data_IF_838115117061
#
_entry.id   IF_838115117061
#
_cell.length_a   1.000
_cell.length_b   1.000
_cell.length_c   1.000
_cell.angle_alpha   90.00
_cell.angle_beta   90.00
_cell.angle_gamma   90.00
#
_symmetry.space_group_name_H-M   'P 1'
#
loop_
_entity.id
_entity.type
_entity.pdbx_description
1 polymer ?
#
# COMPACT_ATOMS: atom_id res chain seq x y z
N UNK A 1 6.01 15.71 11.86
CA UNK A 1 4.71 15.96 12.53
C UNK A 1 5.21 15.82 13.80
N UNK A 2 4.47 16.02 14.63
CA UNK A 2 4.73 15.69 16.01
C UNK A 2 3.98 15.66 17.30
N UNK A 3 2.61 14.46 17.48
CA UNK A 3 1.93 14.50 18.04
C UNK A 3 2.09 13.95 19.92
N UNK A 4 2.27 14.86 20.60
CA UNK A 4 2.51 14.89 22.19
C UNK A 4 1.64 13.31 23.08
N UNK A 5 0.30 13.86 22.61
CA UNK A 5 -0.89 12.66 23.23
C UNK A 5 -1.45 12.64 22.09
N UNK A 6 -1.02 10.91 21.00
CA UNK A 6 -1.98 10.80 20.44
C UNK A 6 -3.32 10.01 21.18
N UNK A 7 -4.34 10.90 21.76
CA UNK A 7 -5.15 9.73 22.80
C UNK A 7 -6.18 9.12 21.92
N UNK A 8 -6.58 7.76 21.65
CA UNK A 8 -7.15 7.31 21.18
C UNK A 8 -8.31 7.32 21.54
N UNK A 9 -9.40 8.23 20.49
CA UNK A 9 -10.96 7.87 20.91
C UNK A 9 -11.17 7.56 19.51
N UNK A 10 -10.87 6.31 18.83
CA UNK A 10 -11.40 5.39 18.30
C UNK A 10 -11.58 6.26 16.37
N UNK A 11 -10.28 6.21 15.79
CA UNK A 11 -10.39 6.71 14.50
C UNK A 11 -9.87 5.67 13.22
N UNK A 12 -10.02 4.42 14.09
CA UNK A 12 -9.84 3.10 12.98
C UNK A 12 -10.88 1.92 13.44
N UNK A 13 -11.47 2.05 12.55
CA UNK A 13 -12.45 0.71 12.51
C UNK A 13 -13.90 0.79 14.02
N UNK A 14 -14.94 0.68 13.78
CA UNK A 14 -16.31 0.22 14.35
C UNK A 14 -15.62 -1.09 15.30
N UNK A 15 -14.71 -1.36 15.82
CA UNK A 15 -14.21 -2.41 16.81
C UNK A 15 -14.42 -1.48 18.42
N UNK A 16 -15.21 -2.51 19.17
CA UNK A 16 -15.15 -2.04 20.78
C UNK A 16 -13.90 -2.00 21.23
N UNK A 17 -13.48 -0.79 21.75
CA UNK A 17 -12.34 -0.63 22.29
C UNK A 17 -11.87 -1.10 23.18
N UNK A 18 -11.36 -1.97 23.56
CA UNK A 18 -10.01 -2.01 24.75
C UNK A 18 -9.34 -0.39 24.47
N UNK A 19 -9.12 0.12 25.50
CA UNK A 19 -8.67 1.84 25.62
C UNK A 19 -7.05 1.14 25.17
N UNK A 20 -6.48 1.12 23.81
CA UNK A 20 -4.95 1.28 24.02
C UNK A 20 -4.61 2.73 23.98
N UNK A 21 -3.80 3.20 25.02
CA UNK A 21 -3.19 4.10 25.33
C UNK A 21 -2.51 4.37 24.41
N UNK A 22 -2.38 5.02 23.25
CA UNK A 22 -1.14 5.98 22.26
C UNK A 22 -0.81 6.90 23.10
N UNK A 23 0.73 6.78 23.32
CA UNK A 23 1.47 7.35 23.33
C UNK A 23 1.96 8.67 22.41
N UNK A 24 3.07 9.15 22.64
CA UNK A 24 3.78 10.06 21.74
C UNK A 24 3.70 9.44 20.06
N UNK A 25 3.40 10.92 19.14
CA UNK A 25 3.49 10.51 17.66
C UNK A 25 4.38 11.14 17.20
N UNK A 26 5.64 10.52 16.53
CA UNK A 26 6.98 11.09 15.64
C UNK A 26 6.74 10.54 14.53
N UNK A 27 6.49 12.03 12.87
CA UNK A 27 6.54 11.46 11.99
C UNK A 27 7.33 12.63 11.34
N UNK A 28 8.06 12.13 10.51
CA UNK A 28 8.93 12.65 9.34
C UNK A 28 8.89 12.61 7.78
N UNK A 29 8.52 13.43 7.01
CA UNK A 29 8.75 13.17 5.61
C UNK A 29 9.88 14.15 4.83
N UNK A 30 10.27 13.64 3.54
CA UNK A 30 11.27 14.12 3.26
C UNK A 30 10.92 14.16 1.66
N UNK A 31 10.99 14.98 0.39
CA UNK A 31 10.63 14.87 -0.73
C UNK A 31 11.44 15.67 -1.80
N UNK A 32 12.57 14.99 -2.75
CA UNK A 32 13.01 16.25 -2.94
C UNK A 32 12.56 16.11 -5.12
N UNK A 33 12.74 16.78 -5.63
CA UNK A 33 12.39 16.62 -7.04
C UNK A 33 13.50 17.39 -8.06
N UNK A 34 13.31 17.08 -8.87
CA UNK A 34 14.26 17.60 -10.26
C UNK A 34 15.01 16.97 -11.54
N UNK A 35 14.94 17.26 -12.69
CA UNK A 35 15.28 17.02 -13.87
C UNK A 35 14.65 15.69 -14.05
N UNK A 36 13.30 15.62 -13.72
CA UNK A 36 12.74 14.21 -14.12
C UNK A 36 12.31 13.23 -13.16
N UNK A 37 13.64 13.37 -12.05
CA UNK A 37 13.58 12.66 -11.26
C UNK A 37 13.22 12.94 -9.56
N UNK A 38 11.72 12.10 -9.20
CA UNK A 38 11.32 12.52 -7.83
C UNK A 38 11.81 11.17 -6.38
N UNK A 39 12.60 11.67 -5.40
CA UNK A 39 13.10 10.56 -4.39
C UNK A 39 12.28 11.09 -3.39
N UNK A 40 11.65 10.31 -2.66
CA UNK A 40 10.70 10.60 -1.44
C UNK A 40 10.79 9.53 -0.35
N UNK A 41 10.23 9.90 0.79
CA UNK A 41 10.80 9.31 2.36
C UNK A 41 9.56 9.76 3.20
N UNK A 42 8.75 8.66 3.76
CA UNK A 42 8.17 9.10 5.05
C UNK A 42 8.53 7.94 6.18
N UNK A 43 8.36 8.59 7.44
CA UNK A 43 8.85 7.76 8.33
C UNK A 43 7.46 8.47 9.66
N UNK A 44 6.99 7.46 10.47
CA UNK A 44 6.10 7.57 11.63
C UNK A 44 6.66 6.17 12.55
N UNK A 45 6.45 7.28 13.64
CA UNK A 45 6.43 5.98 15.16
C UNK A 45 5.52 6.41 15.81
N UNK A 46 4.08 5.84 16.62
CA UNK A 46 3.41 5.44 17.60
C UNK A 46 4.03 4.68 18.79
N UNK A 47 4.69 5.77 19.84
CA UNK A 47 4.84 4.87 21.16
C UNK A 47 2.76 4.43 21.29
N UNK A 48 3.31 3.18 22.16
CA UNK A 48 2.26 2.22 22.67
C UNK A 48 2.26 2.11 23.90
N UNK A 49 1.28 2.05 24.74
CA UNK A 49 1.60 1.72 26.12
C UNK A 49 1.83 0.01 26.21
N UNK A 50 3.26 0.08 26.45
CA UNK A 50 3.74 -1.10 26.50
C UNK A 50 3.05 -2.29 27.55
N UNK A 51 2.40 -3.31 27.04
CA UNK A 51 2.04 -4.42 27.63
C UNK A 51 2.38 -5.33 26.99
N UNK A 52 2.74 -6.71 27.71
CA UNK A 52 3.22 -8.07 27.15
C UNK A 52 2.50 -8.33 26.01
N UNK A 53 1.94 -7.54 25.06
CA UNK A 53 0.93 -7.98 23.90
C UNK A 53 1.70 -6.57 22.37
N UNK A 54 1.51 -5.48 23.13
CA UNK A 54 1.41 -4.47 22.31
C UNK A 54 3.24 -3.81 22.26
N UNK A 55 3.71 -4.01 21.01
CA UNK A 55 4.73 -2.80 20.91
C UNK A 55 4.29 -1.60 20.09
N UNK A 56 5.61 -0.85 20.09
CA UNK A 56 5.56 0.81 19.18
C UNK A 56 4.93 0.19 17.82
N UNK A 57 4.07 1.18 17.38
CA UNK A 57 3.37 1.09 16.05
C UNK A 57 4.44 1.87 14.93
N UNK A 58 5.00 1.48 13.61
CA UNK A 58 5.55 1.83 12.82
C UNK A 58 5.59 1.80 11.30
N UNK A 59 6.01 2.92 10.93
CA UNK A 59 5.17 2.67 9.35
C UNK A 59 6.65 3.67 8.47
N UNK A 60 7.62 3.38 7.75
CA UNK A 60 8.34 4.07 6.96
C UNK A 60 7.97 3.41 5.59
N UNK A 61 8.62 4.24 4.96
CA UNK A 61 8.09 3.96 3.07
C UNK A 61 8.93 5.25 2.65
N UNK A 62 9.40 5.01 1.39
CA UNK A 62 10.72 5.49 0.57
C UNK A 62 10.26 5.04 -0.72
N UNK A 63 10.75 6.21 -2.09
CA UNK A 63 9.90 6.18 -3.22
C UNK A 63 10.93 6.69 -4.09
N UNK A 64 11.30 6.48 -5.28
CA UNK A 64 11.87 6.99 -6.61
C UNK A 64 10.90 6.77 -7.83
N UNK A 65 10.81 7.88 -8.40
CA UNK A 65 10.41 7.94 -9.47
C UNK A 65 11.09 8.61 -10.67
N UNK A 66 10.98 8.32 -11.92
CA UNK A 66 12.34 8.64 -12.97
C UNK A 66 11.03 8.98 -14.35
N UNK A 67 11.36 9.79 -14.52
CA UNK A 67 10.75 10.32 -15.87
C UNK A 67 11.54 11.14 -16.97
N UNK A 68 11.67 10.43 -18.09
CA UNK A 68 12.65 10.62 -19.40
C UNK A 68 11.89 10.20 -20.31
N UNK A 69 11.77 11.37 -20.88
CA UNK A 69 10.96 11.58 -22.04
C UNK A 69 9.60 10.48 -22.43
N UNK A 70 9.23 9.59 -23.33
CA UNK A 70 7.76 9.25 -22.99
C UNK A 70 7.66 8.17 -21.68
N UNK A 71 8.62 8.08 -21.47
CA UNK A 71 9.18 6.64 -20.41
C UNK A 71 9.19 7.41 -18.96
N UNK A 72 7.62 7.02 -17.80
CA UNK A 72 8.01 6.92 -16.50
C UNK A 72 8.18 6.07 -15.72
N UNK A 73 9.75 5.62 -14.72
CA UNK A 73 9.13 4.50 -13.96
C UNK A 73 9.06 5.28 -12.90
N UNK A 74 9.13 4.07 -11.86
CA UNK A 74 8.37 3.66 -10.28
C UNK A 74 9.05 2.63 -9.24
N UNK A 75 9.41 3.20 -8.16
CA UNK A 75 9.52 1.66 -7.40
C UNK A 75 9.05 2.58 -6.11
N UNK A 76 8.94 2.05 -5.22
CA UNK A 76 8.39 2.28 -4.06
C UNK A 76 8.83 0.77 -2.82
N UNK A 77 9.01 1.47 -1.75
CA UNK A 77 9.33 0.50 -0.76
C UNK A 77 8.46 0.92 0.39
N UNK A 78 7.87 0.00 0.95
CA UNK A 78 7.20 0.20 2.42
C UNK A 78 7.31 -0.82 3.58
N UNK A 79 7.40 -0.20 4.94
CA UNK A 79 7.13 -0.83 6.29
C UNK A 79 6.10 -0.82 6.58
N UNK A 80 5.17 -1.62 7.29
CA UNK A 80 4.27 -1.36 8.54
C UNK A 80 4.43 -2.03 9.52
N UNK A 81 4.66 -1.69 10.58
CA UNK A 81 4.34 -2.85 11.93
C UNK A 81 3.16 -2.30 12.60
N UNK A 82 2.29 -3.08 12.95
CA UNK A 82 0.94 -2.71 13.84
C UNK A 82 1.29 -2.61 14.97
N UNK A 83 2.52 -2.91 15.74
CA UNK A 83 3.07 -2.85 17.21
C UNK A 83 1.92 -4.19 17.83
N UNK A 84 1.24 -5.20 17.62
CA UNK A 84 0.53 -6.09 18.73
C UNK A 84 1.22 -7.82 18.34
N UNK A 85 1.99 -7.78 19.32
CA UNK A 85 2.64 -8.98 19.42
C UNK A 85 1.74 -10.22 19.91
N UNK A 86 1.55 -10.97 19.66
CA UNK A 86 1.26 -12.71 20.09
C UNK A 86 0.16 -12.57 19.58
N UNK A 87 -0.89 -12.15 19.09
CA UNK A 87 -2.37 -13.32 18.70
C UNK A 87 -2.14 -13.69 17.19
N UNK A 88 -1.38 -14.99 17.10
CA UNK A 88 -1.56 -16.62 16.62
C UNK A 88 -2.90 -16.04 15.57
N UNK A 89 -3.10 -15.31 14.52
CA UNK A 89 -4.51 -14.64 14.01
C UNK A 89 -3.94 -15.61 12.81
N UNK A 90 -4.27 -16.47 12.60
CA UNK A 90 -3.73 -17.10 10.88
C UNK A 90 -4.95 -16.60 10.30
N UNK A 91 -4.05 -16.19 9.23
CA UNK A 91 -5.60 -15.38 8.14
C UNK A 91 -6.17 -16.79 7.60
N UNK A 92 -7.40 -16.72 8.18
CA UNK A 92 -7.92 -17.47 7.49
C UNK A 92 -8.72 -17.21 6.02
N UNK A 93 -8.76 -18.06 5.20
CA UNK A 93 -9.20 -17.82 3.92
C UNK A 93 -10.88 -17.02 4.18
N UNK A 94 -11.42 -17.07 4.68
CA UNK A 94 -12.35 -16.02 4.82
C UNK A 94 -12.19 -14.12 5.17
N UNK A 95 -11.83 -14.05 4.61
CA UNK A 95 -11.71 -12.22 4.62
C UNK A 95 -11.80 -11.64 5.90
N UNK A 96 -11.45 -12.05 6.87
CA UNK A 96 -11.29 -11.60 7.98
C UNK A 96 -9.92 -11.36 8.81
N UNK A 97 -8.83 -10.52 7.88
CA UNK A 97 -7.59 -9.62 7.94
C UNK A 97 -8.07 -9.40 9.68
N UNK A 98 -7.40 -10.19 10.55
CA UNK A 98 -7.10 -9.71 11.85
C UNK A 98 -6.01 -8.52 11.93
N UNK A 99 -6.75 -7.02 11.48
CA UNK A 99 -6.26 -6.45 10.79
C UNK A 99 -5.40 -5.68 12.00
N UNK A 100 -5.38 -6.06 13.51
CA UNK A 100 -4.85 -5.18 14.10
C UNK A 100 -3.01 -6.15 14.54
N UNK A 101 -2.75 -7.16 14.54
CA UNK A 101 -1.28 -7.10 14.16
C UNK A 101 -0.39 -7.49 13.27
N UNK A 102 0.50 -7.42 13.08
CA UNK A 102 1.81 -8.11 12.44
C UNK A 102 2.76 -7.14 11.54
N UNK A 103 2.92 -7.53 10.44
CA UNK A 103 4.38 -6.50 9.96
C UNK A 103 4.02 -6.50 8.60
N UNK A 104 3.63 -5.44 7.40
CA UNK A 104 3.75 -5.27 6.16
C UNK A 104 4.97 -4.96 5.63
N UNK A 105 5.94 -6.30 4.56
CA UNK A 105 6.83 -5.21 3.94
C UNK A 105 6.14 -5.23 2.24
N UNK A 106 6.06 -4.06 2.01
CA UNK A 106 5.71 -3.75 0.62
C UNK A 106 6.28 -3.50 -0.49
N UNK A 107 6.91 -4.13 -1.66
CA UNK A 107 7.42 -3.70 -2.45
C UNK A 107 6.77 -3.31 -3.91
N UNK A 108 6.29 -1.78 -4.36
CA UNK A 108 5.70 -1.38 -5.66
C UNK A 108 6.45 -1.23 -7.52
N UNK A 109 6.26 -1.48 -8.18
CA UNK A 109 7.37 -0.97 -9.50
C UNK A 109 6.16 -1.03 -10.15
N UNK A 110 6.33 0.26 -11.17
CA UNK A 110 5.23 0.59 -12.38
C UNK A 110 6.11 1.23 -13.48
N UNK A 111 6.12 0.86 -14.63
CA UNK A 111 6.42 1.39 -15.89
C UNK A 111 5.16 2.17 -16.83
N UNK A 112 5.36 3.43 -17.31
CA UNK A 112 4.06 4.08 -17.66
C UNK A 112 5.38 4.37 -19.13
N UNK A 113 4.49 4.37 -20.25
CA UNK A 113 4.75 4.86 -21.37
C UNK A 113 4.14 5.69 -22.06
N UNK A 114 4.33 6.51 -22.63
CA UNK A 114 3.32 7.74 -23.63
C UNK A 114 3.95 7.44 -25.36
N UNK A 115 2.76 6.32 -25.86
CA UNK A 115 3.36 6.26 -26.76
C UNK A 115 3.20 7.28 -28.20
N UNK A 116 1.98 8.18 -27.66
CA UNK A 116 1.77 9.36 -29.00
C UNK A 116 1.12 10.41 -27.82
N UNK A 117 0.35 11.18 -28.30
CA UNK A 117 -0.21 12.13 -27.60
C UNK A 117 -1.76 11.85 -27.20
N UNK A 118 -2.28 10.82 -27.38
CA UNK A 118 -3.17 10.59 -27.35
C UNK A 118 -3.02 9.43 -26.72
N UNK A 119 -2.45 8.10 -26.76
CA UNK A 119 -1.88 6.73 -26.07
C UNK A 119 -1.04 6.66 -25.09
N UNK A 120 -1.54 6.24 -23.53
CA UNK A 120 -0.37 5.77 -23.13
C UNK A 120 -0.40 4.48 -22.81
N UNK A 121 0.23 3.96 -21.98
CA UNK A 121 -0.03 2.56 -21.59
C UNK A 121 1.01 1.93 -20.12
N UNK A 122 0.81 1.30 -19.45
CA UNK A 122 1.70 1.30 -18.39
C UNK A 122 1.28 -0.55 -17.40
N UNK A 123 2.44 -0.66 -16.83
CA UNK A 123 2.46 -2.12 -16.05
C UNK A 123 2.75 -1.57 -14.42
N UNK A 124 1.71 -1.97 -13.51
CA UNK A 124 2.39 -2.11 -12.00
C UNK A 124 2.37 -3.02 -11.53
N UNK A 125 3.38 -3.63 -11.01
CA UNK A 125 3.60 -4.44 -9.78
C UNK A 125 3.33 -4.07 -7.96
N UNK A 126 2.93 -4.74 -7.44
CA UNK A 126 2.97 -5.01 -6.02
C UNK A 126 3.16 -6.21 -5.47
N UNK A 127 4.04 -6.04 -4.27
CA UNK A 127 4.19 -7.57 -3.59
C UNK A 127 4.17 -6.89 -2.46
N UNK A 128 3.00 -7.45 -1.91
CA UNK A 128 3.16 -7.35 -0.14
C UNK A 128 3.12 -8.53 0.20
N UNK A 129 4.21 -8.73 1.17
CA UNK A 129 4.52 -9.83 2.44
C UNK A 129 3.85 -9.35 3.70
N UNK A 130 3.10 -10.27 4.25
CA UNK A 130 2.29 -10.46 5.80
C UNK A 130 3.20 -11.41 6.28
N UNK A 131 3.89 -10.37 7.53
CA UNK A 131 4.34 -11.20 8.78
C UNK A 131 3.86 -11.12 10.02
N UNK A 132 3.38 -12.41 10.44
CA UNK A 132 2.35 -12.50 11.79
C UNK A 132 3.29 -12.52 12.99
N UNK A 133 4.51 -13.31 12.61
CA UNK A 133 5.55 -13.80 13.63
C UNK A 133 5.78 -15.00 14.37
N UNK A 134 4.55 -15.54 14.08
CA UNK A 134 4.56 -17.01 14.42
C UNK A 134 3.94 -18.21 13.42
N UNK A 135 3.64 -17.75 12.06
CA UNK A 135 3.11 -18.55 11.35
C UNK A 135 3.95 -18.47 10.20
N UNK A 136 3.84 -18.74 8.85
CA UNK A 136 4.94 -19.23 7.63
C UNK A 136 4.24 -17.51 7.18
N UNK A 137 5.33 -16.69 6.57
CA UNK A 137 4.78 -15.24 5.61
C UNK A 137 4.19 -15.68 4.56
N UNK A 138 3.31 -15.03 4.44
CA UNK A 138 2.59 -15.28 2.97
C UNK A 138 2.61 -13.77 2.10
N UNK A 139 2.86 -14.06 0.99
CA UNK A 139 3.34 -12.63 -0.15
C UNK A 139 2.37 -12.76 -1.14
N UNK A 140 0.97 -11.96 -0.91
CA UNK A 140 0.14 -11.80 -1.75
C UNK A 140 0.93 -10.21 -2.75
N UNK A 141 0.61 -10.89 -4.11
CA UNK A 141 1.08 -10.31 -5.54
C UNK A 141 0.03 -9.96 -5.97
N UNK A 142 0.36 -8.87 -6.59
CA UNK A 142 -0.80 -8.08 -7.93
C UNK A 142 -0.07 -7.48 -8.97
N UNK A 143 -0.45 -7.79 -10.38
CA UNK A 143 0.14 -7.38 -11.48
C UNK A 143 -0.88 -6.68 -12.40
N UNK A 144 -1.21 -5.29 -12.93
CA UNK A 144 -1.73 -4.80 -13.96
C UNK A 144 -1.53 -3.95 -14.45
N UNK A 145 -2.25 -4.17 -15.71
CA UNK A 145 -1.86 -3.71 -17.26
C UNK A 145 -2.61 -2.69 -17.42
N UNK A 146 -2.68 -1.92 -17.85
CA UNK A 146 -3.61 -0.13 -18.28
C UNK A 146 -3.09 -0.01 -19.74
N UNK A 147 -4.16 0.87 -20.20
CA UNK A 147 -4.31 1.67 -21.15
C UNK A 147 -5.31 2.91 -21.38
N UNK A 148 -4.39 3.77 -21.60
CA UNK A 148 -5.49 5.23 -22.00
C UNK A 148 -5.50 5.64 -23.26
N UNK A 149 -6.53 5.52 -24.16
CA UNK A 149 -6.93 6.74 -25.24
C UNK A 149 -7.26 7.92 -25.24
N UNK A 150 -7.16 8.69 -25.31
CA UNK A 150 -7.85 9.86 -25.84
C UNK A 150 -8.30 10.87 -26.66
N UNK A 151 -9.68 11.14 -27.41
CA UNK A 151 -10.11 11.25 -28.67
C UNK A 151 -10.77 12.94 -28.42
N UNK A 152 -10.20 13.71 -28.74
CA UNK A 152 -10.88 15.19 -28.44
C UNK A 152 -11.28 15.07 -27.16
N UNK A 153 -12.81 15.25 -27.24
CA UNK A 153 -13.24 15.35 -25.87
C UNK A 153 -13.95 14.05 -25.14
N UNK A 154 -13.63 12.89 -25.56
CA UNK A 154 -13.69 11.52 -25.32
C UNK A 154 -12.59 10.67 -24.94
N UNK A 155 -12.35 10.23 -23.71
CA UNK A 155 -11.07 9.31 -23.32
C UNK A 155 -11.77 7.81 -22.74
N UNK A 156 -11.05 6.63 -23.15
CA UNK A 156 -11.02 5.49 -22.90
C UNK A 156 -9.87 4.71 -22.29
N UNK A 157 -10.57 4.30 -21.20
CA UNK A 157 -9.21 3.52 -20.32
C UNK A 157 -9.88 1.94 -20.17
N UNK A 158 -8.70 1.27 -20.27
CA UNK A 158 -8.98 0.01 -19.32
C UNK A 158 -7.99 -0.52 -18.83
N UNK A 159 -8.22 -1.67 -18.14
CA UNK A 159 -7.28 -2.13 -16.98
C UNK A 159 -7.92 -3.63 -16.79
N UNK A 160 -6.58 -4.04 -16.34
CA UNK A 160 -6.27 -5.94 -16.09
C UNK A 160 -5.84 -5.71 -15.16
N UNK A 161 -6.21 -6.38 -13.67
CA UNK A 161 -5.27 -7.14 -12.84
C UNK A 161 -5.96 -8.00 -12.21
N UNK A 162 -4.92 -8.89 -11.97
CA UNK A 162 -4.69 -9.92 -11.38
C UNK A 162 -3.57 -10.00 -9.94
N UNK A 163 -4.24 -10.53 -9.20
CA UNK A 163 -4.21 -10.54 -7.70
C UNK A 163 -3.89 -11.91 -6.95
N UNK A 164 -2.41 -12.48 -7.01
CA UNK A 164 -2.35 -13.86 -6.53
C UNK A 164 -2.44 -13.65 -4.86
N UNK A 165 -2.95 -15.08 -3.91
CA UNK A 165 -2.68 -14.83 -2.73
C UNK A 165 -3.43 -13.66 -2.08
N UNK A 166 -5.16 -13.45 -2.71
CA UNK A 166 -5.51 -12.30 -1.96
C UNK A 166 -6.23 -12.02 -0.50
N UNK A 167 -5.78 -11.04 -0.12
CA UNK A 167 -5.75 -10.52 1.64
C UNK A 167 -4.87 -11.95 2.13
N UNK A 168 -3.34 -11.96 1.56
CA UNK A 168 -2.58 -12.86 2.45
C UNK A 168 -3.03 -14.31 2.33
N UNK A 169 -3.99 -15.26 1.83
CA UNK A 169 -4.24 -16.53 1.71
C UNK A 169 -3.64 -17.21 1.13
N UNK A 170 -2.74 -17.74 1.02
CA UNK A 170 -1.73 -18.67 0.28
C UNK A 170 -2.65 -20.30 0.03
N UNK A 171 -4.01 -20.35 -0.14
CA UNK A 171 -5.32 -21.18 -0.14
C UNK A 171 -6.39 -20.23 -1.04
N UNK A 172 -6.35 -19.18 -1.04
CA UNK A 172 -6.85 -18.76 -1.87
C UNK A 172 -6.91 -18.33 -3.34
N UNK A 173 -8.26 -18.45 -4.15
CA UNK A 173 -8.03 -18.36 -5.28
C UNK A 173 -7.93 -16.79 -6.05
N UNK A 174 -6.65 -16.62 -7.10
CA UNK A 174 -6.14 -15.56 -7.98
C UNK A 174 -7.12 -14.79 -8.19
N UNK A 175 -7.61 -13.63 -7.87
CA UNK A 175 -8.46 -12.66 -8.19
C UNK A 175 -8.14 -11.65 -9.12
N UNK A 176 -9.03 -11.79 -10.24
CA UNK A 176 -8.88 -10.80 -11.69
C UNK A 176 -9.88 -10.19 -11.61
N UNK A 177 -9.93 -8.36 -11.96
CA UNK A 177 -10.56 -7.56 -12.23
C UNK A 177 -10.41 -7.03 -14.28
N UNK A 178 -10.99 -6.77 -14.02
CA UNK A 178 -10.91 -6.03 -15.48
C UNK A 178 -12.06 -5.38 -16.00
N UNK A 179 -11.66 -3.87 -16.12
CA UNK A 179 -12.05 -2.51 -16.15
C UNK A 179 -11.96 -1.89 -17.49
N UNK A 180 -13.01 -1.21 -17.83
CA UNK A 180 -13.75 -0.20 -19.29
C UNK A 180 -14.18 0.86 -18.60
N UNK A 181 -13.67 1.64 -18.83
CA UNK A 181 -14.22 3.32 -18.18
C UNK A 181 -14.18 4.32 -19.86
N UNK A 182 -15.46 4.51 -19.61
CA UNK A 182 -15.67 5.68 -21.11
C UNK A 182 -15.82 7.19 -20.03
N UNK A 183 -15.03 8.15 -20.58
CA UNK A 183 -15.30 9.67 -20.19
C UNK A 183 -15.75 10.65 -20.97
N UNK A 184 -16.55 11.64 -21.37
CA UNK A 184 -17.18 12.76 -22.40
C UNK A 184 -17.03 13.82 -21.24
N UNK A 185 -15.66 14.57 -21.98
CA UNK A 185 -16.27 15.97 -21.53
C UNK A 185 -16.97 16.62 -22.43
N UNK A 186 -17.99 17.78 -21.56
CA UNK A 186 -18.79 18.79 -22.39
C UNK A 186 -18.40 20.18 -22.40
#
# INVERSE_FOLDING_TARGET
>A
EFAPSASDTAVYDGGTAAATAYGTGVGLAAVVSGNGLTVGAYGNQIDTANTATNNDNSMYTGYVNYAYGPVTVGVQLAHTDRGIVGASEAITAAKTVAAASGMFDTEKMSVAFQVNDDLSVSYGELEETYSAGSTTDVTMESKSYQVAYSMGAMSVSAYHTKTDNPDWASTAKAEEINEIALNFAF
#
